data_IF_700948884036
#
_entry.id   IF_700948884036
#
_cell.length_a   1.000
_cell.length_b   1.000
_cell.length_c   1.000
_cell.angle_alpha   90.00
_cell.angle_beta   90.00
_cell.angle_gamma   90.00
#
_symmetry.space_group_name_H-M   'P 1'
#
loop_
_entity.id
_entity.type
_entity.pdbx_description
1 polymer ?
#
# COMPACT_ATOMS: atom_id res chain seq x y z
N UNK A 1 17.08 -23.80 7.52
CA UNK A 1 18.24 -22.62 7.18
C UNK A 1 17.94 -22.25 8.67
N UNK A 2 19.04 -21.49 9.03
CA UNK A 2 19.21 -21.14 10.31
C UNK A 2 19.01 -19.74 9.61
N UNK A 3 17.40 -18.84 10.64
CA UNK A 3 17.11 -17.47 10.47
C UNK A 3 18.61 -16.28 10.26
N UNK A 4 19.65 -16.92 11.30
CA UNK A 4 21.40 -16.19 11.05
C UNK A 4 21.52 -16.32 9.44
N UNK A 5 21.24 -16.89 8.81
CA UNK A 5 22.02 -17.53 7.65
C UNK A 5 21.32 -16.77 6.66
N UNK A 6 20.26 -16.11 6.64
CA UNK A 6 19.12 -15.71 5.64
C UNK A 6 19.97 -13.61 5.50
N UNK A 7 20.56 -13.96 4.22
CA UNK A 7 21.01 -12.53 3.85
C UNK A 7 20.24 -11.51 2.98
N UNK A 8 20.42 -11.08 2.16
CA UNK A 8 19.66 -9.89 1.48
C UNK A 8 17.98 -10.63 1.39
N UNK A 9 17.06 -9.31 2.02
CA UNK A 9 15.66 -9.44 1.96
C UNK A 9 15.19 -8.51 1.05
N UNK A 10 14.87 -9.25 -0.02
CA UNK A 10 14.07 -7.80 -1.04
C UNK A 10 12.53 -7.96 -0.95
N UNK A 11 12.13 -6.65 -0.32
CA UNK A 11 10.73 -6.09 -0.63
C UNK A 11 10.16 -6.11 -1.70
N UNK A 12 9.04 -6.42 -2.74
CA UNK A 12 8.54 -6.26 -3.98
C UNK A 12 7.08 -5.33 -3.28
N UNK A 13 7.14 -4.05 -3.52
CA UNK A 13 5.69 -3.23 -3.52
C UNK A 13 5.80 -2.02 -4.66
N UNK A 14 4.59 -2.09 -4.75
CA UNK A 14 3.85 -1.02 -5.95
C UNK A 14 3.92 0.52 -5.82
N UNK A 15 4.18 1.02 -6.64
CA UNK A 15 3.72 2.77 -6.30
C UNK A 15 2.82 2.89 -5.53
N UNK A 16 1.38 2.38 -5.63
CA UNK A 16 0.55 2.72 -5.42
C UNK A 16 -0.07 1.28 -4.64
N UNK A 17 -1.24 1.19 -3.51
CA UNK A 17 -1.77 0.30 -3.16
C UNK A 17 -3.14 -0.29 -3.86
N UNK A 18 -2.89 -1.54 -3.20
CA UNK A 18 -4.33 -2.48 -4.42
C UNK A 18 -4.73 -3.60 -3.05
N UNK A 19 -6.19 -3.54 -3.00
CA UNK A 19 -6.20 -4.85 -2.14
C UNK A 19 -7.68 -5.13 -2.45
N UNK A 20 -7.39 -6.89 -2.75
CA UNK A 20 -8.57 -7.72 -2.68
C UNK A 20 -9.29 -7.88 -1.66
N UNK A 21 -10.99 -8.07 -1.99
CA UNK A 21 -12.00 -8.43 -0.61
C UNK A 21 -11.88 -7.24 0.44
N UNK A 22 -12.51 -7.46 1.18
CA UNK A 22 -13.66 -6.47 2.38
C UNK A 22 -12.11 -6.49 3.22
N UNK A 23 -12.27 -5.23 4.26
CA UNK A 23 -11.93 -5.15 5.48
C UNK A 23 -10.91 -3.57 5.48
N UNK A 24 -11.07 -2.82 6.20
CA UNK A 24 -10.15 -1.47 6.37
C UNK A 24 -9.51 -1.19 4.77
N UNK A 25 -8.97 0.52 4.49
CA UNK A 25 -7.83 0.18 3.43
C UNK A 25 -7.72 1.35 3.52
N UNK A 26 -7.02 2.27 4.52
CA UNK A 26 -6.88 3.86 4.49
C UNK A 26 -6.86 4.35 3.77
N UNK A 27 -5.62 4.29 3.05
CA UNK A 27 -5.27 4.94 1.62
C UNK A 27 -6.30 4.69 0.55
N UNK A 28 -7.48 4.21 0.69
CA UNK A 28 -8.58 3.74 -0.45
C UNK A 28 -8.84 5.13 -1.29
N UNK A 29 -9.04 5.54 -2.49
CA UNK A 29 -9.18 6.10 -3.25
C UNK A 29 -10.96 5.72 -4.11
N UNK A 30 -11.43 6.13 -3.65
CA UNK A 30 -13.54 6.37 -4.32
C UNK A 30 -13.79 7.14 -4.85
N UNK A 31 -12.55 7.79 -5.43
CA UNK A 31 -13.07 9.00 -6.77
C UNK A 31 -12.27 8.52 -7.98
N UNK A 32 -12.30 9.12 -8.98
CA UNK A 32 -11.81 9.09 -10.59
C UNK A 32 -10.15 8.86 -10.42
N UNK A 33 -9.53 9.27 -9.83
CA UNK A 33 -7.93 8.68 -9.66
C UNK A 33 -7.83 7.82 -9.17
N UNK A 34 -8.72 6.64 -8.03
CA UNK A 34 -8.65 5.44 -7.64
C UNK A 34 -8.87 4.52 -9.06
N UNK A 35 -9.77 5.16 -9.79
CA UNK A 35 -10.05 4.16 -10.66
C UNK A 35 -9.31 4.91 -12.37
N UNK A 36 -8.83 5.37 -12.26
CA UNK A 36 -7.54 6.09 -13.33
C UNK A 36 -6.18 4.84 -13.08
N UNK A 37 -5.87 5.01 -11.51
CA UNK A 37 -4.53 3.92 -11.20
C UNK A 37 -5.02 2.43 -11.11
N UNK A 38 -6.63 2.12 -11.57
CA UNK A 38 -6.33 0.53 -11.66
C UNK A 38 -6.89 0.39 -12.51
N UNK A 39 -7.59 1.01 -13.63
CA UNK A 39 -7.17 0.97 -15.51
C UNK A 39 -5.58 0.79 -15.63
N UNK A 40 -4.98 1.86 -15.26
CA UNK A 40 -3.50 2.01 -15.90
C UNK A 40 -3.00 1.06 -15.55
N UNK A 41 -2.80 0.82 -13.75
CA UNK A 41 -1.94 -0.70 -13.37
C UNK A 41 -2.54 -2.12 -13.70
N UNK A 42 -3.75 -2.44 -14.46
CA UNK A 42 -4.54 -3.17 -15.13
C UNK A 42 -4.70 -4.31 -13.74
N UNK A 43 -5.45 -3.30 -12.74
CA UNK A 43 -5.50 -4.14 -11.86
C UNK A 43 -6.82 -4.91 -11.59
N UNK A 44 -7.10 -6.02 -12.13
CA UNK A 44 -8.00 -6.52 -12.43
C UNK A 44 -7.82 -8.25 -11.97
N UNK A 45 -8.95 -8.73 -11.31
CA UNK A 45 -8.53 -10.23 -10.96
C UNK A 45 -8.57 -11.38 -11.90
N UNK A 46 -7.75 -12.31 -11.99
CA UNK A 46 -6.96 -12.84 -13.41
C UNK A 46 -8.41 -13.55 -14.04
N UNK A 47 -9.06 -14.32 -13.02
CA UNK A 47 -10.33 -15.08 -13.13
C UNK A 47 -11.36 -14.07 -13.50
N UNK A 48 -12.09 -13.53 -12.64
CA UNK A 48 -13.18 -12.97 -12.56
C UNK A 48 -13.62 -11.70 -12.78
N UNK A 49 -12.27 -11.15 -13.63
CA UNK A 49 -12.26 -9.75 -13.83
C UNK A 49 -12.90 -8.72 -13.08
N UNK A 50 -13.20 -9.23 -11.63
CA UNK A 50 -13.42 -7.91 -10.63
C UNK A 50 -12.45 -7.13 -10.97
N UNK A 51 -12.57 -6.05 -10.53
CA UNK A 51 -11.93 -5.01 -10.17
C UNK A 51 -10.86 -4.86 -8.76
N UNK A 52 -10.05 -4.48 -8.39
CA UNK A 52 -9.46 -4.06 -7.04
C UNK A 52 -9.44 -2.91 -6.58
N UNK A 53 -9.58 -3.19 -5.42
CA UNK A 53 -9.42 -1.50 -4.47
C UNK A 53 -8.34 -0.78 -5.03
N UNK A 54 -7.77 0.80 -5.33
CA UNK A 54 -6.74 0.96 -5.64
C UNK A 54 -7.02 2.51 -4.24
N UNK A 55 -5.51 2.82 -4.21
CA UNK A 55 -5.07 4.17 -3.27
C UNK A 55 -3.96 4.37 -3.18
N UNK A 56 -3.32 5.76 -2.66
CA UNK A 56 -2.13 6.07 -2.59
C UNK A 56 -0.90 4.97 -2.04
N UNK A 57 -0.04 4.84 -2.01
CA UNK A 57 1.28 4.37 -1.59
C UNK A 57 1.01 4.34 0.52
N UNK A 58 1.00 3.76 1.00
CA UNK A 58 0.98 3.84 2.61
C UNK A 58 2.29 3.18 2.85
N UNK A 59 2.97 4.40 3.37
CA UNK A 59 4.51 4.34 4.23
C UNK A 59 4.46 3.89 5.53
N UNK A 60 3.80 4.40 6.30
CA UNK A 60 3.12 3.70 7.18
C UNK A 60 3.25 2.21 7.34
N UNK A 61 2.15 1.45 6.63
CA UNK A 61 2.22 0.03 6.43
C UNK A 61 3.39 -0.59 5.83
N UNK A 62 4.32 -0.04 4.91
CA UNK A 62 5.03 -0.31 4.28
C UNK A 62 6.46 -0.50 5.14
N UNK A 63 6.95 0.38 6.24
CA UNK A 63 7.51 0.55 6.76
C UNK A 63 7.74 -0.15 8.21
N UNK A 64 6.48 -0.57 8.47
CA UNK A 64 5.56 -2.35 9.52
C UNK A 64 6.32 -3.19 8.93
N UNK A 65 5.98 -3.29 7.13
CA UNK A 65 6.04 -5.05 6.86
C UNK A 65 8.02 -4.80 6.62
N UNK A 66 8.73 -4.08 6.35
CA UNK A 66 10.14 -3.71 6.42
C UNK A 66 10.58 -4.22 7.67
N UNK A 67 9.93 -3.71 8.40
CA UNK A 67 10.78 -4.14 10.07
C UNK A 67 10.51 -5.64 10.35
N UNK A 68 8.89 -6.05 10.48
CA UNK A 68 8.54 -7.15 10.70
C UNK A 68 9.52 -8.40 9.63
N UNK A 69 9.93 -8.01 8.73
CA UNK A 69 10.10 -9.36 7.79
C UNK A 69 12.29 -8.83 7.33
N UNK A 70 12.66 -7.85 8.00
CA UNK A 70 14.02 -7.75 7.96
C UNK A 70 14.18 -7.52 7.05
N UNK A 71 13.84 -6.50 5.68
CA UNK A 71 13.73 -6.51 4.45
C UNK A 71 14.93 -5.38 4.44
N UNK A 72 15.99 -6.07 3.44
CA UNK A 72 17.08 -5.04 3.74
C UNK A 72 17.75 -4.35 1.72
N UNK A 73 16.69 -4.66 0.86
CA UNK A 73 16.35 -4.01 0.15
C UNK A 73 15.19 -3.61 -0.54
N UNK A 74 14.65 -2.29 -1.28
CA UNK A 74 13.05 -2.24 -1.55
C UNK A 74 13.64 -2.06 -3.02
N UNK A 75 12.37 -2.57 -3.88
CA UNK A 75 12.04 -2.96 -5.33
C UNK A 75 10.25 -2.27 -5.84
N UNK A 76 10.56 -1.10 -6.06
CA UNK A 76 9.70 -0.39 -6.43
C UNK A 76 8.84 -0.95 -7.86
N UNK A 77 7.67 -1.14 -7.87
CA UNK A 77 6.94 -1.94 -9.15
C UNK A 77 6.18 -0.48 -9.80
N UNK A 78 5.47 -0.73 -10.92
CA UNK A 78 5.08 0.03 -11.53
C UNK A 78 4.27 1.50 -11.61
N UNK A 79 5.90 1.81 -11.35
CA UNK A 79 5.58 3.58 -11.22
C UNK A 79 5.39 4.38 -12.46
N UNK A 80 5.44 3.68 -13.72
CA UNK A 80 5.17 4.15 -14.46
C UNK A 80 3.37 4.23 -14.55
N UNK A 81 2.34 4.01 -14.02
CA UNK A 81 1.09 4.01 -13.53
C UNK A 81 0.84 5.22 -13.01
N UNK A 82 1.87 6.14 -12.32
CA UNK A 82 1.70 7.16 -11.80
C UNK A 82 2.03 8.45 -12.84
N UNK A 83 2.92 8.52 -14.22
CA UNK A 83 3.52 9.26 -14.75
C UNK A 83 2.76 10.41 -15.31
N UNK A 84 0.83 9.91 -15.39
CA UNK A 84 0.42 10.46 -15.48
C UNK A 84 -0.69 11.50 -14.79
N UNK A 85 -0.26 11.40 -13.54
CA UNK A 85 -1.02 12.51 -12.62
C UNK A 85 0.05 13.71 -12.09
N UNK A 86 -1.14 14.59 -11.86
CA UNK A 86 -0.03 15.91 -11.58
C UNK A 86 0.60 15.66 -10.10
N UNK A 87 -0.53 15.42 -8.95
CA UNK A 87 -0.21 15.24 -8.22
C UNK A 87 -0.07 13.77 -7.80
N UNK A 88 0.72 13.52 -6.84
CA UNK A 88 0.78 12.14 -6.19
C UNK A 88 0.92 12.05 -4.37
N UNK A 89 0.11 11.55 -3.96
CA UNK A 89 0.36 11.18 -2.40
C UNK A 89 1.20 10.12 -1.90
N UNK A 90 1.53 10.10 -0.64
CA UNK A 90 1.71 9.43 0.16
C UNK A 90 1.37 9.28 1.38
N UNK A 91 0.95 8.28 2.14
CA UNK A 91 0.73 8.55 3.82
C UNK A 91 1.41 7.96 4.75
N UNK A 92 1.98 9.04 5.61
CA UNK A 92 3.56 9.18 6.44
C UNK A 92 2.59 9.08 7.59
N UNK A 93 1.52 9.05 7.57
CA UNK A 93 1.03 8.90 9.39
C UNK A 93 -0.37 8.76 8.95
N UNK A 94 -1.11 7.89 9.92
CA UNK A 94 -2.22 7.69 10.59
C UNK A 94 -2.59 9.01 11.70
N UNK A 95 -3.82 9.07 11.61
CA UNK A 95 -4.69 9.63 13.02
C UNK A 95 -5.76 8.80 13.43
N UNK A 96 -5.29 8.09 14.40
CA UNK A 96 -6.29 7.49 15.57
C UNK A 96 -7.12 8.02 16.30
N UNK A 97 -8.45 8.22 16.68
CA UNK A 97 -8.97 8.63 18.01
C UNK A 97 -8.67 10.13 18.03
N UNK A 98 -8.18 10.84 16.98
CA UNK A 98 -7.62 12.69 17.09
C UNK A 98 -6.08 12.56 16.86
N UNK A 99 -5.66 11.22 17.31
CA UNK A 99 -3.56 11.55 17.37
C UNK A 99 -3.22 11.31 16.78
N UNK A 100 -1.92 11.92 15.65
CA UNK A 100 -1.24 11.75 15.18
C UNK A 100 -0.34 10.35 15.74
N UNK A 101 0.02 8.97 14.53
CA UNK A 101 0.97 8.28 14.82
C UNK A 101 1.95 7.90 13.65
N UNK A 102 2.85 7.78 13.54
CA UNK A 102 3.72 6.91 12.30
C UNK A 102 3.88 5.41 12.47
N UNK A 103 3.45 5.16 13.51
CA UNK A 103 3.49 3.36 13.84
C UNK A 103 2.02 2.77 13.24
N UNK A 104 2.11 1.40 12.81
CA UNK A 104 1.05 0.59 12.34
C UNK A 104 0.39 -0.10 13.59
N UNK A 105 -0.83 -0.01 13.58
CA UNK A 105 -1.71 -0.48 14.53
C UNK A 105 -2.37 -1.89 14.26
N UNK A 106 -2.06 -2.11 15.46
CA UNK A 106 -2.04 -3.59 15.84
C UNK A 106 -4.05 -3.70 15.53
N UNK A 107 -4.91 -3.21 15.44
CA UNK A 107 -5.96 -3.55 14.54
C UNK A 107 -6.23 -2.10 13.52
N UNK A 108 -6.53 -2.31 12.23
CA UNK A 108 -7.02 -1.64 11.63
C UNK A 108 -8.27 -1.48 11.85
N UNK A 109 -9.28 -0.53 11.31
CA UNK A 109 -10.86 -0.74 11.72
C UNK A 109 -10.98 0.77 10.78
N UNK A 110 -11.97 1.07 11.01
CA UNK A 110 -12.83 2.12 9.74
C UNK A 110 -12.40 3.56 9.93
N UNK A 111 -12.06 4.21 11.52
CA UNK A 111 -11.43 5.23 12.42
C UNK A 111 -10.44 5.81 11.87
N UNK A 112 -9.40 4.59 11.23
CA UNK A 112 -8.03 5.10 10.69
C UNK A 112 -8.13 6.48 9.54
N UNK A 113 -7.88 7.45 9.69
CA UNK A 113 -7.32 8.43 8.71
C UNK A 113 -6.19 8.76 8.38
N UNK A 114 -5.98 8.29 7.09
CA UNK A 114 -4.13 8.05 6.14
C UNK A 114 -3.88 9.78 5.87
#
# INVERSE_FOLDING_TARGET
>A
MSPRNIGEVYGIFKAYCTRVGSGPFPTELFDEVGDKIGQLGHEFGAVTGRKRRCGWIDLVALKYAVMINGVSKLIMMKSDVLDSFETIKACVAYKLDGVETSEFPFEINDTIEP
#
